data_IF_734873206766
#
_entry.id   IF_734873206766
#
_cell.length_a   1.000
_cell.length_b   1.000
_cell.length_c   1.000
_cell.angle_alpha   90.00
_cell.angle_beta   90.00
_cell.angle_gamma   90.00
#
_symmetry.space_group_name_H-M   'P 1'
#
loop_
_entity.id
_entity.type
_entity.pdbx_description
1 polymer ?
#
# COMPACT_ATOMS: atom_id res chain seq x y z
N UNK A 1 -16.27 0.77 -71.64
CA UNK A 1 -15.18 1.11 -71.25
C UNK A 1 -15.19 -0.10 -70.07
N UNK A 2 -13.71 -0.92 -69.93
CA UNK A 2 -13.28 -1.49 -69.58
C UNK A 2 -13.27 -2.04 -68.14
N UNK A 3 -13.36 -2.68 -66.97
CA UNK A 3 -13.42 -3.10 -65.58
C UNK A 3 -12.00 -3.33 -65.44
N UNK A 4 -11.42 -3.32 -64.09
CA UNK A 4 -10.39 -3.47 -63.13
C UNK A 4 -10.82 -3.21 -62.05
N UNK A 5 -11.30 -4.20 -60.83
CA UNK A 5 -10.04 -4.70 -60.07
C UNK A 5 -10.46 -3.79 -58.98
N UNK A 6 -10.89 -4.44 -57.52
CA UNK A 6 -10.17 -5.67 -57.08
C UNK A 6 -10.95 -5.74 -55.07
N UNK A 7 -10.97 -6.49 -55.07
CA UNK A 7 -11.74 -7.14 -53.47
C UNK A 7 -10.49 -7.99 -52.69
N UNK A 8 -9.94 -7.45 -51.55
CA UNK A 8 -10.87 -7.26 -50.60
C UNK A 8 -10.35 -6.56 -49.11
N UNK A 9 -11.86 -6.60 -48.82
CA UNK A 9 -11.09 -5.85 -46.90
C UNK A 9 -10.91 -7.11 -46.09
N UNK A 10 -9.70 -6.50 -45.71
CA UNK A 10 -8.93 -7.79 -44.88
C UNK A 10 -9.58 -7.59 -43.61
N UNK A 11 -8.92 -8.62 -42.60
CA UNK A 11 -9.65 -9.06 -41.53
C UNK A 11 -9.21 -7.93 -40.43
N UNK A 12 -10.27 -8.03 -39.16
CA UNK A 12 -10.12 -7.86 -37.85
C UNK A 12 -9.14 -7.27 -36.90
N UNK A 13 -9.42 -6.61 -35.88
CA UNK A 13 -8.72 -7.18 -34.27
C UNK A 13 -9.62 -5.52 -33.53
N UNK A 14 -9.38 -6.76 -32.62
CA UNK A 14 -10.60 -6.02 -31.61
C UNK A 14 -10.39 -5.20 -30.98
N UNK A 15 -11.33 -4.17 -30.19
CA UNK A 15 -11.04 -2.98 -29.49
C UNK A 15 -10.60 -3.37 -28.40
N UNK A 16 -9.26 -3.41 -28.20
CA UNK A 16 -8.92 -3.09 -26.61
C UNK A 16 -9.16 -1.92 -26.34
N UNK A 17 -10.51 -2.36 -25.04
CA UNK A 17 -10.56 -1.62 -23.74
C UNK A 17 -9.05 -1.72 -22.99
N UNK A 18 -8.63 -1.25 -23.02
CA UNK A 18 -7.52 -1.28 -22.26
C UNK A 18 -8.17 -0.38 -21.43
N UNK A 19 -8.89 -0.75 -20.24
CA UNK A 19 -9.36 -0.23 -19.26
C UNK A 19 -7.52 0.02 -18.25
N UNK A 20 -7.50 1.18 -18.63
CA UNK A 20 -6.47 1.51 -17.78
C UNK A 20 -7.12 1.96 -16.37
N UNK A 21 -6.49 1.16 -15.78
CA UNK A 21 -6.91 1.49 -13.81
C UNK A 21 -5.99 2.22 -13.74
N UNK A 22 -5.70 3.31 -14.34
CA UNK A 22 -5.42 4.53 -13.57
C UNK A 22 -5.76 4.65 -12.15
N UNK A 23 -4.85 4.04 -11.10
CA UNK A 23 -4.88 4.16 -9.82
C UNK A 23 -4.70 5.50 -9.82
N UNK A 24 -5.86 6.55 -9.73
CA UNK A 24 -5.34 7.34 -9.35
C UNK A 24 -4.25 7.62 -8.26
N UNK A 25 -2.72 7.75 -8.10
CA UNK A 25 -2.14 7.89 -7.16
C UNK A 25 -2.75 8.49 -6.36
N UNK A 26 -3.32 8.82 -5.08
CA UNK A 26 -3.23 10.00 -4.12
C UNK A 26 -1.98 10.74 -4.01
N UNK A 27 -1.90 11.91 -4.54
CA UNK A 27 -0.79 13.34 -4.70
C UNK A 27 -0.52 13.47 -2.67
N UNK A 28 0.43 12.49 -2.45
CA UNK A 28 0.43 12.65 -0.72
C UNK A 28 1.68 13.68 -0.97
N UNK A 29 1.32 14.57 -0.13
CA UNK A 29 2.07 15.46 0.47
C UNK A 29 2.95 15.46 1.81
N UNK A 30 4.63 15.68 1.73
CA UNK A 30 5.40 15.73 3.43
C UNK A 30 4.39 15.92 4.49
N UNK A 31 3.55 17.03 4.47
CA UNK A 31 2.85 16.86 5.54
C UNK A 31 2.07 15.88 6.38
N UNK A 32 1.06 14.97 5.15
CA UNK A 32 0.69 13.97 5.48
C UNK A 32 1.24 12.84 5.70
N UNK A 33 2.47 12.62 5.50
CA UNK A 33 3.22 11.47 6.58
C UNK A 33 3.69 11.80 8.17
N UNK A 34 3.74 10.69 8.72
CA UNK A 34 4.48 10.88 9.83
C UNK A 34 5.67 10.04 9.95
N UNK A 35 6.80 10.56 10.82
CA UNK A 35 7.49 10.29 11.03
C UNK A 35 8.46 9.78 12.44
N UNK A 36 8.70 8.57 12.31
CA UNK A 36 9.66 8.19 13.05
C UNK A 36 11.25 8.13 12.89
N UNK A 37 12.44 9.01 13.81
CA UNK A 37 13.47 8.90 13.91
C UNK A 37 13.52 7.47 14.89
N UNK A 38 14.65 6.18 14.31
CA UNK A 38 14.59 5.57 14.78
C UNK A 38 15.89 5.95 15.81
N UNK A 39 15.72 5.03 17.27
CA UNK A 39 17.03 4.94 17.97
C UNK A 39 17.86 3.93 17.83
N UNK A 40 17.32 3.25 16.86
CA UNK A 40 18.51 2.00 16.67
C UNK A 40 18.73 2.15 14.88
N UNK A 41 19.52 2.19 14.27
CA UNK A 41 19.40 2.12 12.39
C UNK A 41 19.60 1.13 12.06
N UNK A 42 18.48 0.26 11.42
CA UNK A 42 18.48 -1.00 11.02
C UNK A 42 19.45 -1.10 9.88
N UNK A 43 20.19 -2.08 9.55
CA UNK A 43 20.83 -2.62 8.97
C UNK A 43 19.78 -2.86 7.40
N UNK A 44 19.72 -2.68 6.50
CA UNK A 44 19.35 -3.38 4.88
C UNK A 44 20.10 -3.26 4.08
N UNK A 45 20.81 -4.59 4.02
CA UNK A 45 22.00 -4.86 2.91
C UNK A 45 23.24 -3.54 3.08
N UNK A 46 23.37 -3.04 2.22
CA UNK A 46 24.84 -1.72 2.33
C UNK A 46 23.77 -0.17 2.71
N UNK A 47 22.83 -0.76 3.17
CA UNK A 47 21.90 0.98 4.01
C UNK A 47 21.81 0.95 5.29
N UNK A 48 21.21 1.72 5.60
CA UNK A 48 20.68 2.14 7.21
C UNK A 48 19.49 3.04 7.24
N UNK A 49 18.29 2.24 7.69
CA UNK A 49 17.31 3.15 7.72
C UNK A 49 17.27 3.58 9.26
N UNK A 50 17.69 4.99 8.97
CA UNK A 50 17.41 5.43 10.20
C UNK A 50 16.46 6.53 10.80
N UNK A 51 15.33 6.68 9.94
CA UNK A 51 13.88 6.88 9.81
C UNK A 51 13.00 6.19 8.90
N UNK A 52 11.78 6.06 9.74
CA UNK A 52 10.30 5.01 8.95
C UNK A 52 9.60 6.69 8.34
N UNK A 53 9.02 6.39 7.57
CA UNK A 53 7.72 7.45 7.11
C UNK A 53 6.83 6.79 7.39
N UNK A 54 5.45 7.38 7.93
CA UNK A 54 4.20 5.85 7.62
C UNK A 54 3.36 7.40 6.89
N UNK A 55 2.86 6.70 5.94
CA UNK A 55 1.40 7.01 5.38
C UNK A 55 0.28 7.08 5.88
N UNK A 56 -0.69 8.11 5.72
CA UNK A 56 -1.98 7.75 5.93
C UNK A 56 -2.39 6.32 5.04
N UNK A 57 -3.45 5.43 5.68
CA UNK A 57 -3.90 4.23 5.30
C UNK A 57 -4.76 4.84 4.13
N UNK A 58 -5.30 4.23 3.20
CA UNK A 58 -6.48 4.41 2.25
C UNK A 58 -7.52 3.58 2.81
N UNK A 59 -8.37 3.92 1.87
CA UNK A 59 -9.80 2.49 1.96
C UNK A 59 -9.64 1.47 2.18
N UNK A 60 -8.70 1.20 0.54
CA UNK A 60 -8.11 -0.03 0.06
C UNK A 60 -7.39 -1.04 1.38
N UNK A 61 -6.58 -0.22 2.35
CA UNK A 61 -5.96 -0.95 3.08
C UNK A 61 -6.47 -1.16 4.11
N UNK A 62 -7.38 -0.41 4.37
CA UNK A 62 -8.43 -1.29 5.40
C UNK A 62 -9.48 -2.05 4.99
N UNK A 63 -9.85 -2.09 3.42
CA UNK A 63 -10.57 -3.02 2.74
C UNK A 63 -9.81 -4.49 3.28
N UNK A 64 -8.59 -4.47 2.97
CA UNK A 64 -7.64 -5.66 2.16
C UNK A 64 -7.55 -6.39 4.14
N UNK A 65 -7.46 -5.32 4.72
CA UNK A 65 -7.22 -5.77 6.37
C UNK A 65 -8.37 -6.17 6.75
N UNK A 66 -9.27 -6.05 6.40
CA UNK A 66 -10.44 -5.92 7.50
C UNK A 66 -11.18 -7.36 6.81
N UNK A 67 -11.09 -7.77 5.76
CA UNK A 67 -11.35 -9.06 4.88
C UNK A 67 -10.43 -9.72 5.13
N UNK A 68 -9.36 -9.63 6.19
CA UNK A 68 -8.21 -10.97 6.53
C UNK A 68 -7.33 -10.86 5.16
N UNK A 69 -7.24 -10.29 4.35
CA UNK A 69 -6.62 -10.86 3.18
C UNK A 69 -5.28 -10.38 3.31
N UNK A 70 -4.88 -9.26 4.03
CA UNK A 70 -3.61 -8.75 5.18
C UNK A 70 -3.50 -8.93 6.15
N UNK A 71 -2.13 -9.10 6.87
CA UNK A 71 -2.41 -9.28 8.53
C UNK A 71 -2.10 -8.04 8.77
N UNK A 72 -2.11 -7.41 10.10
CA UNK A 72 -2.01 -6.07 11.12
C UNK A 72 0.17 -6.22 11.02
N UNK A 73 0.53 -6.81 10.73
CA UNK A 73 2.05 -7.01 10.00
C UNK A 73 2.50 -6.18 8.92
N UNK A 74 1.95 -6.75 8.29
CA UNK A 74 1.74 -6.40 6.57
C UNK A 74 0.73 -5.08 5.94
N UNK A 75 0.02 -4.50 6.74
CA UNK A 75 -0.84 -3.67 6.63
C UNK A 75 0.14 -2.20 7.51
N UNK A 76 0.90 -2.66 8.51
CA UNK A 76 1.84 -1.68 8.92
C UNK A 76 3.08 -1.55 8.12
N UNK A 77 3.31 -2.46 7.35
CA UNK A 77 4.73 -2.69 6.34
C UNK A 77 4.38 -1.93 5.37
N UNK A 78 3.15 -1.60 4.54
CA UNK A 78 2.53 -1.22 3.49
C UNK A 78 2.32 0.49 3.89
N UNK A 79 1.44 0.64 4.95
CA UNK A 79 2.00 1.88 5.33
C UNK A 79 3.07 2.62 5.90
N UNK A 80 4.22 1.86 6.12
CA UNK A 80 5.47 2.21 6.52
C UNK A 80 6.51 2.14 4.85
N UNK A 81 6.10 1.83 3.89
CA UNK A 81 6.74 1.64 2.53
C UNK A 81 8.11 0.64 3.09
N UNK A 82 8.02 -0.33 3.78
CA UNK A 82 8.73 -1.27 4.38
C UNK A 82 8.57 -2.54 4.30
N UNK A 83 9.54 -4.03 4.26
CA UNK A 83 9.38 -4.92 3.85
C UNK A 83 8.92 -5.18 5.51
N UNK A 84 8.04 -6.31 5.77
CA UNK A 84 7.29 -7.09 6.76
C UNK A 84 8.72 -7.02 7.97
N UNK A 85 10.17 -7.94 7.25
CA UNK A 85 11.27 -8.29 7.56
C UNK A 85 12.32 -7.13 8.09
N UNK A 86 12.11 -5.51 7.86
CA UNK A 86 12.73 -4.61 8.41
C UNK A 86 11.61 -4.39 9.54
N UNK A 87 10.75 -4.66 9.93
CA UNK A 87 9.52 -4.24 11.05
C UNK A 87 10.49 -5.39 11.86
N UNK A 88 10.51 -6.78 11.65
CA UNK A 88 11.02 -7.72 12.50
C UNK A 88 12.34 -7.25 12.94
N UNK A 89 13.35 -6.63 12.79
CA UNK A 89 14.41 -5.97 13.05
C UNK A 89 14.39 -4.72 14.16
N UNK A 90 13.04 -4.17 14.02
CA UNK A 90 13.04 -3.01 15.19
C UNK A 90 13.05 -3.62 16.86
N UNK A 91 14.05 -2.80 17.37
CA UNK A 91 14.60 -2.95 18.74
C UNK A 91 12.77 -2.35 19.54
N UNK A 92 12.56 -2.88 20.62
CA UNK A 92 11.33 -2.64 21.49
C UNK A 92 10.91 -1.27 21.42
N UNK A 93 11.61 -0.49 21.55
CA UNK A 93 11.15 0.63 22.11
C UNK A 93 10.76 1.47 20.74
N UNK A 94 11.57 0.94 19.43
CA UNK A 94 11.57 1.78 18.52
C UNK A 94 10.42 0.96 17.75
N UNK A 95 9.73 -0.39 17.98
CA UNK A 95 8.18 -0.53 17.73
C UNK A 95 7.14 -0.25 18.53
N UNK A 96 7.18 -0.08 19.35
CA UNK A 96 6.14 0.52 20.46
C UNK A 96 5.98 1.88 20.10
N UNK A 97 7.21 2.76 19.59
CA UNK A 97 6.63 4.20 19.56
C UNK A 97 6.48 4.02 17.54
N UNK A 98 6.48 3.25 17.16
CA UNK A 98 5.93 2.75 15.58
C UNK A 98 4.53 2.86 16.00
N UNK A 99 4.22 1.59 16.88
CA UNK A 99 2.68 1.41 17.07
C UNK A 99 1.89 2.67 17.65
N UNK A 100 2.25 3.04 18.22
CA UNK A 100 1.42 4.38 18.82
C UNK A 100 1.19 5.54 18.27
N UNK A 101 2.41 5.60 16.64
CA UNK A 101 1.90 6.42 15.33
C UNK A 101 1.10 5.46 14.54
N UNK A 102 1.02 4.19 14.67
CA UNK A 102 -0.14 4.08 13.76
C UNK A 102 -1.02 3.36 14.19
N UNK A 103 -1.68 3.67 15.57
CA UNK A 103 -2.76 3.89 16.49
C UNK A 103 -3.08 5.49 16.31
N UNK A 104 -2.35 6.22 15.75
CA UNK A 104 -2.71 7.99 15.67
C UNK A 104 -3.35 8.21 13.97
N UNK A 105 -2.93 7.01 13.17
CA UNK A 105 -3.19 7.57 11.89
C UNK A 105 -4.47 6.15 10.99
N UNK A 106 -4.43 4.95 11.97
CA UNK A 106 -5.56 4.08 12.02
C UNK A 106 -6.30 3.96 13.27
N UNK A 107 -7.94 4.78 13.38
CA UNK A 107 -8.84 5.18 14.22
C UNK A 107 -8.89 3.39 15.00
N UNK A 108 -9.03 3.81 16.13
CA UNK A 108 -8.85 2.63 17.07
C UNK A 108 -10.67 1.62 16.53
N UNK A 109 -11.65 2.36 16.23
CA UNK A 109 -12.86 1.71 15.78
C UNK A 109 -12.29 0.71 14.52
N UNK A 110 -11.22 0.96 14.15
CA UNK A 110 -11.12 0.01 12.80
C UNK A 110 -10.82 -1.74 13.14
N UNK A 111 -9.63 -1.61 14.98
CA UNK A 111 -9.39 -2.82 15.33
C UNK A 111 -10.64 -3.55 16.29
N UNK A 112 -11.83 -2.57 16.16
CA UNK A 112 -12.85 -2.98 16.78
C UNK A 112 -13.54 -4.38 16.00
N UNK A 113 -13.39 -6.06 16.25
CA UNK A 113 -13.93 -7.05 15.75
C UNK A 113 -15.42 -6.47 16.28
N UNK A 114 -16.34 -6.48 15.71
CA UNK A 114 -18.08 -6.42 16.22
C UNK A 114 -17.72 -8.32 17.17
N UNK A 115 -18.01 -7.67 18.92
CA UNK A 115 -18.01 -9.38 19.57
C UNK A 115 -19.48 -9.77 18.88
N UNK A 116 -19.18 -10.89 18.65
CA UNK A 116 -20.67 -11.79 17.96
C UNK A 116 -21.24 -12.20 19.58
N UNK A 117 -22.11 -11.13 20.07
CA UNK A 117 -23.07 -11.31 21.15
C UNK A 117 -23.96 -11.94 20.40
N UNK A 118 -24.04 -13.60 20.32
CA UNK A 118 -24.92 -14.51 19.84
C UNK A 118 -25.05 -15.59 20.10
#
# INVERSE_FOLDING_TARGET
MTGADEAPVAAAEPTAEAVAEEEAALELTDADYRYLTLRRPIARGSEKIARIRMRPAVLEDIDDWSNAEISNRELLARLCEVSPAVLKKLAWDDAEALMEIFHQVVPEFVFVTPKDDA
#
